data_IF_830765111646
#
_entry.id   IF_830765111646
#
_cell.length_a   1.000
_cell.length_b   1.000
_cell.length_c   1.000
_cell.angle_alpha   90.00
_cell.angle_beta   90.00
_cell.angle_gamma   90.00
#
_symmetry.space_group_name_H-M   'P 1'
#
loop_
_entity.id
_entity.type
_entity.pdbx_description
1 polymer ?
#
# COMPACT_ATOMS: atom_id res chain seq x y z
N UNK A 1 -9.51 -11.33 -12.94
CA UNK A 1 -8.22 -10.14 -13.45
C UNK A 1 -8.60 -9.73 -14.55
N UNK A 2 -7.83 -8.51 -14.04
CA UNK A 2 -7.68 -7.52 -15.41
C UNK A 2 -6.56 -7.54 -16.04
N UNK A 3 -7.22 -7.67 -17.23
CA UNK A 3 -6.40 -7.78 -18.73
C UNK A 3 -5.39 -6.67 -19.23
N UNK A 4 -5.28 -5.84 -18.41
CA UNK A 4 -4.23 -4.56 -18.41
C UNK A 4 -4.22 -4.01 -16.56
N UNK A 5 -2.61 -4.02 -17.16
CA UNK A 5 -2.13 -3.64 -15.46
C UNK A 5 -2.57 -1.81 -15.32
N UNK A 6 -3.17 -1.94 -13.98
CA UNK A 6 -3.57 -0.05 -13.46
C UNK A 6 -2.40 0.22 -12.97
N UNK A 7 -2.61 1.16 -13.16
CA UNK A 7 -1.53 2.96 -11.89
C UNK A 7 -1.78 2.25 -10.72
N UNK A 8 -1.55 2.15 -9.34
CA UNK A 8 -1.44 1.85 -8.54
C UNK A 8 -0.80 2.95 -7.20
N UNK A 9 -1.17 4.00 -6.44
CA UNK A 9 -0.71 4.71 -6.30
C UNK A 9 -0.51 5.13 -4.35
N UNK A 10 0.67 4.78 -3.61
CA UNK A 10 0.88 5.30 -2.07
C UNK A 10 0.51 6.62 -2.07
N UNK A 11 -0.91 7.02 -1.07
CA UNK A 11 -0.43 8.26 -0.95
C UNK A 11 -0.10 8.92 0.29
N UNK A 12 0.39 9.74 0.66
CA UNK A 12 0.22 10.89 1.99
C UNK A 12 -1.01 11.19 2.57
N UNK A 13 -0.49 11.51 4.29
CA UNK A 13 -2.04 12.13 4.85
C UNK A 13 -2.68 12.95 4.28
N UNK A 14 -2.25 14.31 3.25
CA UNK A 14 -2.15 15.29 2.23
C UNK A 14 -2.72 15.03 0.92
N UNK A 15 -2.82 13.91 0.70
CA UNK A 15 -2.81 13.31 -0.53
C UNK A 15 -1.96 13.45 -1.84
N UNK A 16 -0.52 13.47 -1.23
CA UNK A 16 0.52 13.68 -2.23
C UNK A 16 1.17 12.02 -2.32
N UNK A 17 1.43 12.00 -3.56
CA UNK A 17 2.00 10.38 -4.38
C UNK A 17 3.09 10.53 -3.31
N UNK A 18 3.66 9.20 -2.66
CA UNK A 18 4.79 8.85 -2.09
C UNK A 18 5.50 8.00 -3.40
N UNK A 19 4.80 6.98 -3.76
CA UNK A 19 5.40 6.22 -4.57
C UNK A 19 3.99 5.78 -5.86
N UNK A 20 4.53 4.78 -7.09
CA UNK A 20 3.82 4.25 -7.64
C UNK A 20 4.03 3.12 -8.24
N UNK A 21 3.39 1.96 -8.55
CA UNK A 21 3.74 0.82 -9.36
C UNK A 21 2.45 0.36 -10.16
N UNK A 22 2.81 -0.78 -11.18
CA UNK A 22 1.67 -1.40 -12.01
C UNK A 22 1.22 -2.36 -11.54
N UNK A 23 0.00 -2.78 -11.34
CA UNK A 23 -0.23 -4.09 -10.68
C UNK A 23 -1.58 -4.54 -11.29
N UNK A 24 -1.26 -6.42 -11.36
CA UNK A 24 -3.25 -6.71 -11.95
C UNK A 24 -4.22 -6.09 -10.81
N UNK A 25 -5.28 -6.04 -11.60
CA UNK A 25 -6.23 -6.15 -9.97
C UNK A 25 -7.31 -7.53 -10.19
N UNK A 26 -7.79 -7.94 -9.08
CA UNK A 26 -8.47 -8.20 -9.05
C UNK A 26 -9.50 -8.09 -8.33
N UNK A 27 -11.13 -8.22 -8.38
CA UNK A 27 -12.03 -8.37 -8.06
C UNK A 27 -12.67 -8.91 -7.82
N UNK A 28 -13.38 -9.44 -6.07
CA UNK A 28 -13.93 -10.62 -5.72
C UNK A 28 -15.01 -10.03 -4.46
N UNK A 29 -15.79 -10.66 -4.71
CA UNK A 29 -17.24 -9.47 -3.36
C UNK A 29 -16.62 -10.18 -2.18
N UNK A 30 -16.28 -11.60 -2.24
CA UNK A 30 -16.06 -12.19 -0.76
C UNK A 30 -14.81 -10.92 0.20
N UNK A 31 -14.08 -10.47 -0.61
CA UNK A 31 -13.07 -10.12 0.12
C UNK A 31 -13.39 -8.43 1.06
N UNK A 32 -13.38 -8.56 1.93
CA UNK A 32 -14.02 -7.52 2.94
C UNK A 32 -13.05 -6.24 3.39
N UNK A 33 -12.01 -6.77 2.46
CA UNK A 33 -10.22 -5.48 2.69
C UNK A 33 -9.62 -5.98 1.60
N UNK A 34 -8.85 -4.78 1.11
CA UNK A 34 -7.87 -4.75 -0.20
C UNK A 34 -6.86 -5.63 0.36
N UNK A 35 -6.61 -6.57 -0.55
CA UNK A 35 -5.47 -7.50 -0.19
C UNK A 35 -4.26 -6.89 -1.65
N UNK A 36 -2.91 -6.93 -1.03
CA UNK A 36 -1.97 -6.60 -2.00
C UNK A 36 -0.49 -7.81 -1.85
N UNK A 37 0.14 -8.03 -3.33
CA UNK A 37 1.01 -8.71 -2.96
C UNK A 37 2.41 -8.60 -2.50
N UNK A 38 3.10 -9.09 -1.49
CA UNK A 38 4.55 -8.70 -1.37
C UNK A 38 5.64 -8.03 -2.32
N UNK A 39 5.36 -8.24 -3.27
CA UNK A 39 5.50 -7.41 -5.07
C UNK A 39 5.22 -5.84 -4.44
N UNK A 40 3.92 -5.94 -4.65
CA UNK A 40 3.39 -4.69 -4.61
C UNK A 40 3.86 -3.76 -3.58
N UNK A 41 4.03 -4.95 -2.44
CA UNK A 41 4.32 -3.88 -1.36
C UNK A 41 6.16 -3.39 -1.22
N UNK A 42 6.82 -4.22 -2.32
CA UNK A 42 8.05 -3.77 -2.27
C UNK A 42 8.20 -2.68 -2.97
N UNK A 43 7.36 -2.87 -4.12
CA UNK A 43 8.03 -1.79 -5.10
C UNK A 43 7.13 -0.10 -5.07
N UNK A 44 6.37 -0.53 -3.66
CA UNK A 44 5.57 0.93 -3.25
C UNK A 44 6.86 1.26 -2.33
N UNK A 45 7.60 0.78 -2.17
CA UNK A 45 8.74 1.10 -0.65
C UNK A 45 7.99 0.64 0.47
N UNK A 46 6.64 0.44 1.11
CA UNK A 46 6.19 0.49 2.25
C UNK A 46 6.72 -0.88 3.00
N UNK A 47 7.08 -0.55 4.23
CA UNK A 47 8.39 -1.19 5.14
C UNK A 47 7.24 -1.42 6.23
N UNK A 48 6.84 -2.71 6.49
CA UNK A 48 6.00 -2.55 7.70
C UNK A 48 6.19 -2.77 9.34
N UNK A 49 5.79 -2.65 9.94
CA UNK A 49 6.71 -2.17 11.37
C UNK A 49 5.81 -3.26 12.15
N UNK A 50 4.76 -3.37 12.37
CA UNK A 50 4.03 -4.01 13.22
C UNK A 50 2.30 -4.35 12.30
N UNK A 51 2.40 -5.79 12.09
CA UNK A 51 0.95 -6.24 10.72
C UNK A 51 0.12 -5.43 12.31
N UNK A 52 -0.27 -5.90 13.51
CA UNK A 52 -1.65 -6.32 14.28
C UNK A 52 -1.76 -4.71 14.40
N UNK A 53 -0.89 -3.76 14.25
CA UNK A 53 -1.30 -2.35 15.09
C UNK A 53 -1.28 -1.62 13.45
N UNK A 54 -1.45 -1.95 12.54
CA UNK A 54 -1.45 -1.52 10.99
C UNK A 54 -0.04 -0.48 10.79
N UNK A 55 1.08 -0.88 11.65
CA UNK A 55 2.06 0.40 11.87
C UNK A 55 2.98 0.34 10.59
N UNK A 56 3.47 0.91 9.91
CA UNK A 56 4.10 0.98 8.60
C UNK A 56 5.19 2.22 8.32
N UNK A 57 6.22 2.47 7.51
CA UNK A 57 6.83 3.52 7.05
C UNK A 57 6.89 3.13 5.13
N UNK A 58 7.19 4.76 4.84
CA UNK A 58 7.70 4.29 3.21
C UNK A 58 9.40 4.43 3.47
N UNK A 59 10.16 3.30 2.74
CA UNK A 59 11.45 3.62 2.30
C UNK A 59 12.08 5.05 2.61
N UNK A 60 11.53 5.45 2.45
CA UNK A 60 12.02 7.33 2.21
C UNK A 60 11.15 8.46 2.82
N UNK A 61 10.33 7.85 4.11
CA UNK A 61 10.29 8.40 5.56
C UNK A 61 11.43 8.70 6.48
N UNK A 62 11.55 9.82 7.09
CA UNK A 62 12.66 9.63 8.18
C UNK A 62 12.32 8.64 9.13
N UNK A 63 13.36 8.24 10.10
CA UNK A 63 13.67 7.19 10.99
C UNK A 63 12.49 7.10 12.19
N UNK A 64 11.94 8.49 12.38
CA UNK A 64 10.96 8.83 13.32
C UNK A 64 9.35 8.65 13.10
N UNK A 65 9.36 8.51 11.91
CA UNK A 65 8.30 9.05 10.94
C UNK A 65 7.49 7.52 10.34
N UNK A 66 6.36 7.18 11.53
CA UNK A 66 5.34 6.18 10.74
C UNK A 66 3.78 6.63 10.70
N UNK A 67 3.64 6.01 9.90
CA UNK A 67 1.99 5.52 9.26
C UNK A 67 1.77 4.73 9.80
N UNK A 68 -0.33 4.72 9.98
CA UNK A 68 -1.02 3.76 10.14
C UNK A 68 -1.78 3.45 9.25
N UNK A 69 -2.03 2.17 9.03
CA UNK A 69 -3.20 1.78 8.07
C UNK A 69 -4.73 2.57 8.46
N UNK A 70 -5.14 3.10 7.60
CA UNK A 70 -6.86 3.47 7.79
C UNK A 70 -7.69 2.58 8.27
N UNK A 71 -7.99 3.41 8.95
CA UNK A 71 -9.13 2.46 10.54
C UNK A 71 -10.46 1.99 9.35
N UNK A 72 -10.90 1.04 9.37
CA UNK A 72 -12.25 0.54 8.79
C UNK A 72 -13.70 1.77 8.99
#
# INVERSE_FOLDING_TARGET
>A
MSRDKVKVELLDERGNTLSYTYAYLVVDEGLTEPLITDATIDELGIQVVSFRRGLWRHRNDPPDMFRSSALR
#
